data_IF_591931218118
#
_entry.id   IF_591931218118
#
_cell.length_a   1.000
_cell.length_b   1.000
_cell.length_c   1.000
_cell.angle_alpha   90.00
_cell.angle_beta   90.00
_cell.angle_gamma   90.00
#
_symmetry.space_group_name_H-M   'P 1'
#
loop_
_entity.id
_entity.type
_entity.pdbx_description
1 polymer ?
#
# COMPACT_ATOMS: atom_id res chain seq x y z
N UNK A 1 7.89 8.94 -15.35
CA UNK A 1 7.75 9.12 -13.66
C UNK A 1 7.37 7.70 -12.89
N UNK A 2 8.49 7.62 -12.60
CA UNK A 2 8.76 6.69 -11.41
C UNK A 2 7.98 6.42 -10.68
N UNK A 3 7.30 5.63 -9.99
CA UNK A 3 6.53 5.48 -8.98
C UNK A 3 7.04 5.46 -8.14
N UNK A 4 7.74 6.52 -6.74
CA UNK A 4 8.99 5.95 -5.73
C UNK A 4 8.17 4.86 -4.60
N UNK A 5 7.61 4.11 -4.59
CA UNK A 5 7.78 3.41 -3.48
C UNK A 5 8.31 3.80 -2.21
N UNK A 6 7.77 3.95 -1.10
CA UNK A 6 7.97 4.30 0.21
C UNK A 6 8.99 2.84 0.51
N UNK A 7 9.97 2.59 0.62
CA UNK A 7 11.00 1.82 1.40
C UNK A 7 11.14 1.25 2.49
N UNK A 8 10.31 2.57 3.70
CA UNK A 8 10.29 2.16 4.93
C UNK A 8 9.28 0.61 5.28
N UNK A 9 9.88 -0.19 5.63
CA UNK A 9 9.57 -1.66 6.46
C UNK A 9 8.18 -1.47 7.04
N UNK A 10 7.01 -1.62 6.63
CA UNK A 10 5.77 -1.59 7.18
C UNK A 10 5.97 -2.68 8.72
N UNK A 11 5.81 -2.09 9.89
CA UNK A 11 5.54 -2.99 11.38
C UNK A 11 3.62 -3.54 11.53
N UNK A 12 3.80 -4.39 11.92
CA UNK A 12 2.23 -5.33 12.41
C UNK A 12 2.21 -4.21 13.28
N UNK A 13 0.38 -3.94 13.28
CA UNK A 13 0.26 -2.70 14.17
C UNK A 13 -0.27 -3.37 16.17
N UNK A 14 -0.17 -5.14 15.61
CA UNK A 14 -0.43 -6.18 16.57
C UNK A 14 0.61 -6.81 17.47
N UNK A 15 1.24 -7.31 16.72
CA UNK A 15 2.70 -8.10 16.73
C UNK A 15 3.78 -7.36 16.80
N UNK A 16 3.95 -6.25 15.77
CA UNK A 16 5.32 -5.36 15.96
C UNK A 16 6.70 -5.80 15.44
N UNK A 17 6.64 -6.96 14.86
CA UNK A 17 7.12 -7.64 13.47
C UNK A 17 7.07 -6.66 12.00
N UNK A 18 7.70 -6.80 11.10
CA UNK A 18 8.05 -6.47 10.22
C UNK A 18 6.95 -7.74 9.30
N UNK A 19 6.64 -6.60 8.41
CA UNK A 19 5.20 -7.33 7.26
C UNK A 19 5.70 -7.52 5.82
N UNK A 20 5.30 -8.67 5.46
CA UNK A 20 5.92 -9.02 4.26
C UNK A 20 4.71 -7.95 3.48
N UNK A 21 5.24 -7.51 2.21
CA UNK A 21 4.97 -7.00 0.73
C UNK A 21 4.49 -8.26 0.16
N UNK A 22 3.24 -7.89 -0.17
CA UNK A 22 2.80 -9.10 -0.67
C UNK A 22 2.17 -8.70 -2.59
N UNK A 23 1.65 -7.55 -2.01
CA UNK A 23 1.61 -6.84 -3.57
C UNK A 23 1.40 -5.47 -4.04
N UNK A 24 0.92 -4.96 -5.38
CA UNK A 24 0.67 -3.55 -5.16
C UNK A 24 -0.38 -3.79 -5.93
N UNK A 25 -1.60 -2.99 -5.64
CA UNK A 25 -2.98 -2.67 -6.41
C UNK A 25 -3.50 -1.74 -6.17
N UNK A 26 -4.50 -1.55 -7.29
CA UNK A 26 -4.89 -0.11 -7.41
C UNK A 26 -6.21 -0.56 -6.28
N UNK A 27 -6.45 1.20 -5.84
CA UNK A 27 -7.82 1.31 -4.95
C UNK A 27 -8.55 2.20 -5.96
N UNK A 28 -9.14 1.84 -6.52
CA UNK A 28 -10.05 2.60 -7.03
C UNK A 28 -11.39 3.63 -6.47
N UNK A 29 -11.63 2.95 -5.25
CA UNK A 29 -12.23 3.69 -4.51
C UNK A 29 -11.70 5.21 -3.80
N UNK A 30 -10.50 4.75 -3.39
CA UNK A 30 -9.74 6.23 -2.89
C UNK A 30 -9.33 7.14 -3.73
N UNK A 31 -10.16 6.61 -5.30
CA UNK A 31 -9.71 7.96 -6.46
C UNK A 31 -10.49 9.14 -5.94
N UNK A 32 -11.79 8.71 -5.88
CA UNK A 32 -12.78 10.30 -5.39
C UNK A 32 -12.42 10.81 -3.99
N UNK A 33 -11.50 10.28 -3.24
CA UNK A 33 -10.97 10.82 -1.90
C UNK A 33 -9.40 11.86 -2.07
N UNK A 34 -9.16 10.97 -3.43
CA UNK A 34 -7.39 11.22 -3.55
C UNK A 34 -7.39 11.65 -4.81
N UNK A 35 -7.92 12.90 -5.38
CA UNK A 35 -7.65 12.41 -7.01
C UNK A 35 -6.37 13.05 -7.55
N UNK A 36 -5.56 14.14 -6.19
CA UNK A 36 -3.86 14.31 -6.75
C UNK A 36 -2.88 12.60 -6.83
N UNK A 37 -3.24 11.96 -6.08
CA UNK A 37 -2.52 10.74 -5.96
C UNK A 37 -2.78 9.80 -7.34
N UNK A 38 -3.79 9.70 -8.41
CA UNK A 38 -4.47 8.96 -9.16
C UNK A 38 -3.20 8.70 -10.01
N UNK A 39 -2.16 7.43 -10.06
CA UNK A 39 -1.33 7.22 -11.29
C UNK A 39 -2.16 7.65 -12.97
N UNK A 40 -1.95 8.44 -13.19
CA UNK A 40 -1.84 8.97 -14.62
C UNK A 40 -1.72 7.86 -15.45
N UNK A 41 -0.93 7.03 -15.31
CA UNK A 41 -1.27 5.51 -16.64
C UNK A 41 -2.06 4.39 -16.17
N UNK A 42 -2.53 4.52 -14.64
CA UNK A 42 -3.33 3.21 -13.93
C UNK A 42 -4.61 3.41 -13.76
N UNK A 43 -5.20 4.98 -13.38
CA UNK A 43 -6.42 5.60 -13.47
C UNK A 43 -6.73 4.82 -11.99
N UNK A 44 -5.89 4.66 -11.05
CA UNK A 44 -6.23 4.71 -9.87
C UNK A 44 -5.39 4.77 -8.85
N UNK A 45 -5.53 4.76 -7.17
CA UNK A 45 -4.86 4.88 -6.55
C UNK A 45 -3.96 4.04 -6.10
N UNK A 46 -2.45 3.94 -6.07
CA UNK A 46 -1.34 2.46 -6.07
C UNK A 46 -1.52 2.42 -4.43
N UNK A 47 -1.85 1.09 -3.88
CA UNK A 47 -1.87 0.56 -2.48
C UNK A 47 -0.70 -0.79 -2.68
N UNK A 48 0.21 -0.29 -1.42
CA UNK A 48 0.87 -1.34 -1.37
C UNK A 48 0.06 -2.57 -0.23
N UNK A 49 -0.21 -3.82 -0.38
CA UNK A 49 -0.37 -4.49 0.73
C UNK A 49 0.18 -5.31 1.24
N UNK A 50 0.17 -5.27 2.95
CA UNK A 50 1.18 -5.97 3.74
C UNK A 50 0.35 -6.81 4.45
N UNK A 51 1.57 -8.28 4.76
CA UNK A 51 0.55 -9.32 5.45
C UNK A 51 1.78 -9.94 6.71
N UNK A 52 1.12 -9.74 7.88
CA UNK A 52 1.92 -10.03 9.10
C UNK A 52 2.30 -11.85 8.90
N UNK A 53 3.53 -12.06 9.02
CA UNK A 53 3.71 -13.26 8.68
C UNK A 53 3.05 -14.16 10.42
N UNK A 54 2.98 -13.53 11.53
CA UNK A 54 2.56 -13.81 12.26
C UNK A 54 1.26 -14.14 12.72
N UNK A 55 0.65 -13.22 12.78
CA UNK A 55 -0.71 -13.01 12.71
C UNK A 55 -1.54 -13.11 12.28
N UNK A 56 -1.36 -12.91 11.02
CA UNK A 56 -1.88 -13.00 9.27
C UNK A 56 -2.85 -11.30 9.31
N UNK A 57 -2.52 -10.27 10.21
CA UNK A 57 -2.97 -9.01 9.96
C UNK A 57 -2.46 -8.39 8.44
N UNK A 58 -3.86 -7.83 7.97
CA UNK A 58 -3.18 -7.58 6.91
C UNK A 58 -3.64 -5.58 6.65
N UNK A 59 -2.34 -4.94 6.18
CA UNK A 59 -2.55 -3.48 5.97
C UNK A 59 -2.54 -3.46 4.74
N UNK A 60 -2.46 -2.00 4.45
CA UNK A 60 -2.40 -1.53 2.77
C UNK A 60 -1.57 0.02 3.27
N UNK A 61 -0.87 0.65 2.55
CA UNK A 61 0.06 1.98 2.59
C UNK A 61 -0.06 2.34 1.34
N UNK A 62 -0.88 3.42 0.58
CA UNK A 62 -0.47 4.49 0.03
C UNK A 62 0.68 4.48 -1.00
N UNK A 63 1.28 4.14 -2.05
CA UNK A 63 2.52 4.23 -2.57
C UNK A 63 2.53 5.89 -3.10
N UNK A 64 3.01 6.75 -2.28
CA UNK A 64 3.35 8.26 -2.78
C UNK A 64 4.08 8.39 -4.04
#
# INVERSE_FOLDING_TARGET
MEVVMSRAPMRCPRCRVEMNHHADTLDEEAVAESPGEIGRALGGVVVAVYTCPECGEIATRRAS
#
